data_IF_277560387391
#
_entry.id   IF_277560387391
#
_cell.length_a   1.000
_cell.length_b   1.000
_cell.length_c   1.000
_cell.angle_alpha   90.00
_cell.angle_beta   90.00
_cell.angle_gamma   90.00
#
_symmetry.space_group_name_H-M   'P 1'
#
loop_
_entity.id
_entity.type
_entity.pdbx_description
1 polymer ?
#
# COMPACT_ATOMS: atom_id res chain seq x y z
N UNK A 1 8.20 1.65 -24.08
CA UNK A 1 7.79 0.97 -22.47
C UNK A 1 6.71 1.56 -22.28
N UNK A 2 5.56 0.60 -22.29
CA UNK A 2 4.28 0.75 -21.88
C UNK A 2 4.09 1.27 -20.39
N UNK A 3 3.50 2.44 -20.17
CA UNK A 3 3.88 2.77 -18.74
C UNK A 3 2.16 2.42 -18.04
N UNK A 4 2.21 1.43 -17.27
CA UNK A 4 1.19 0.92 -16.24
C UNK A 4 0.69 1.82 -15.22
N UNK A 5 -0.46 2.30 -15.40
CA UNK A 5 -1.49 2.70 -14.21
C UNK A 5 -1.46 2.31 -13.55
N UNK A 6 -1.34 2.08 -12.33
CA UNK A 6 -1.72 1.32 -11.05
C UNK A 6 -2.24 1.97 -9.57
N UNK A 7 -1.91 1.37 -8.90
CA UNK A 7 -2.47 1.92 -7.65
C UNK A 7 -1.46 1.02 -5.98
N UNK A 8 -1.28 2.52 -5.63
CA UNK A 8 -0.11 1.73 -4.44
C UNK A 8 -0.94 2.46 -2.98
N UNK A 9 -0.58 1.98 -1.56
CA UNK A 9 -0.77 2.54 -0.19
C UNK A 9 0.69 3.37 0.52
N UNK A 10 0.09 4.84 0.00
CA UNK A 10 1.82 5.41 0.65
C UNK A 10 1.35 6.15 2.07
N UNK A 11 2.33 6.25 2.91
CA UNK A 11 2.43 6.84 4.26
C UNK A 11 2.24 8.32 4.04
N UNK A 12 1.39 9.19 4.39
CA UNK A 12 1.04 10.44 4.06
C UNK A 12 2.54 10.97 4.59
N UNK A 13 2.46 10.52 5.98
CA UNK A 13 3.94 11.55 6.42
C UNK A 13 5.54 11.20 6.26
N UNK A 14 5.50 10.01 5.69
CA UNK A 14 6.96 9.16 5.30
C UNK A 14 7.47 9.64 3.81
N UNK A 15 5.72 9.63 3.11
CA UNK A 15 5.95 9.34 1.78
C UNK A 15 6.43 7.86 1.54
N UNK A 16 6.67 6.82 2.70
CA UNK A 16 7.13 5.58 1.98
C UNK A 16 5.80 4.80 1.41
N UNK A 17 5.98 4.10 0.61
CA UNK A 17 4.93 2.77 -0.18
C UNK A 17 4.46 1.81 1.05
N UNK A 18 3.36 1.34 0.99
CA UNK A 18 3.19 0.01 1.80
C UNK A 18 3.61 -1.05 0.65
N UNK A 19 5.06 -2.36 1.62
CA UNK A 19 5.17 -2.97 0.30
C UNK A 19 4.85 -4.73 1.52
N UNK A 20 4.40 -4.47 3.10
CA UNK A 20 3.65 -5.50 3.63
C UNK A 20 3.07 -4.77 4.43
N UNK A 21 2.59 -6.16 5.35
CA UNK A 21 1.96 -5.45 6.75
C UNK A 21 1.69 -6.85 7.39
N UNK A 22 2.47 -6.60 8.98
CA UNK A 22 2.41 -7.30 10.19
C UNK A 22 1.18 -7.25 10.88
N UNK A 23 0.62 -8.56 10.78
CA UNK A 23 -0.35 -9.50 10.57
C UNK A 23 -0.76 -9.50 12.50
N UNK A 24 0.22 -10.19 12.89
CA UNK A 24 0.71 -10.16 14.50
C UNK A 24 0.21 -9.12 15.08
N UNK A 25 0.03 -7.98 14.91
CA UNK A 25 0.10 -6.74 15.73
C UNK A 25 -0.85 -5.92 15.18
N UNK A 26 -2.20 -6.85 15.95
CA UNK A 26 -3.02 -5.96 15.74
C UNK A 26 -3.34 -4.81 16.78
N UNK A 27 -4.26 -3.78 16.41
CA UNK A 27 -4.44 -2.68 17.22
C UNK A 27 -5.51 -2.13 16.71
N UNK A 28 -6.65 -2.29 17.88
CA UNK A 28 -7.97 -1.42 18.23
C UNK A 28 -7.89 -0.14 18.50
N UNK A 29 -7.97 0.94 17.78
CA UNK A 29 -7.90 2.61 17.83
C UNK A 29 -9.46 2.69 18.87
N UNK A 30 -9.12 4.07 19.35
CA UNK A 30 -10.35 4.33 20.37
C UNK A 30 -11.65 4.50 19.52
N UNK A 31 -11.89 4.76 18.30
CA UNK A 31 -13.11 4.52 18.03
C UNK A 31 -13.34 3.18 17.22
N UNK A 32 -12.50 1.91 17.84
CA UNK A 32 -13.35 0.62 17.83
C UNK A 32 -12.48 0.14 15.99
N UNK A 33 -11.63 0.85 15.09
CA UNK A 33 -10.77 0.42 14.26
C UNK A 33 -10.11 -0.73 14.32
N UNK A 34 -9.95 -1.37 13.94
CA UNK A 34 -8.74 -2.39 13.61
C UNK A 34 -7.25 -1.92 13.18
N UNK A 35 -6.27 -1.56 13.17
CA UNK A 35 -4.81 -1.08 12.65
C UNK A 35 -3.62 -2.16 12.66
N UNK A 36 -3.22 -2.04 11.90
CA UNK A 36 -2.03 -3.38 11.65
C UNK A 36 -0.57 -2.26 11.18
N UNK A 37 0.39 -2.97 11.95
CA UNK A 37 1.79 -2.13 11.67
C UNK A 37 1.90 -2.56 10.13
N UNK A 38 2.38 -1.76 9.05
CA UNK A 38 2.17 -1.56 7.78
C UNK A 38 3.88 -1.38 7.72
N UNK A 39 4.42 -2.39 7.00
CA UNK A 39 5.90 -2.55 5.87
C UNK A 39 6.35 -1.15 4.97
N UNK A 40 7.06 -0.09 5.09
CA UNK A 40 7.02 0.77 4.09
C UNK A 40 8.28 1.27 3.65
N UNK A 41 8.55 1.48 2.29
CA UNK A 41 9.57 1.92 2.03
C UNK A 41 10.04 2.37 0.50
N UNK A 42 11.17 2.75 -0.01
CA UNK A 42 10.78 3.79 -1.25
C UNK A 42 10.84 2.54 -2.62
N UNK A 43 11.72 1.59 -2.24
CA UNK A 43 12.18 0.91 -3.17
C UNK A 43 11.27 -0.08 -3.17
N UNK A 44 10.17 -0.60 -2.73
CA UNK A 44 9.29 -1.63 -2.90
C UNK A 44 7.68 -1.31 -2.34
N UNK A 45 6.80 -1.96 -3.19
CA UNK A 45 5.74 -1.02 -2.86
C UNK A 45 4.55 -2.55 -3.20
N UNK A 46 3.54 -2.77 -2.74
CA UNK A 46 2.52 -3.35 -3.23
C UNK A 46 1.74 -2.38 -4.01
N UNK A 47 1.49 -3.19 -5.36
CA UNK A 47 0.72 -2.41 -6.82
C UNK A 47 -0.88 -2.85 -7.10
N UNK A 48 -1.49 -2.50 -6.88
CA UNK A 48 -2.82 -3.14 -7.57
C UNK A 48 -3.70 -2.49 -9.27
N UNK A 49 -3.67 -3.06 -9.99
CA UNK A 49 -4.34 -3.02 -11.24
C UNK A 49 -5.21 -1.93 -11.13
N UNK A 50 -6.05 -2.08 -10.43
CA UNK A 50 -7.34 -0.83 -10.32
C UNK A 50 -7.55 -0.30 -8.49
N UNK A 51 -8.08 0.58 -8.70
CA UNK A 51 -8.56 1.61 -7.47
C UNK A 51 -9.36 0.66 -6.54
N UNK A 52 -10.25 -0.07 -6.77
CA UNK A 52 -11.22 -1.24 -6.19
C UNK A 52 -10.37 -2.38 -5.22
N UNK A 53 -9.33 -2.69 -6.39
CA UNK A 53 -8.00 -3.77 -4.93
C UNK A 53 -7.18 -2.89 -4.57
N UNK A 54 -6.84 -2.12 -4.72
CA UNK A 54 -6.30 -1.08 -3.64
C UNK A 54 -6.79 -0.62 -2.55
N UNK A 55 -8.58 -0.40 -2.25
CA UNK A 55 -9.37 -0.42 -1.61
C UNK A 55 -9.42 -1.29 -0.65
N UNK A 56 -9.92 -2.39 -0.93
CA UNK A 56 -9.66 -3.56 -0.58
C UNK A 56 -8.42 -4.08 -0.08
N UNK A 57 -7.27 -3.79 -0.48
CA UNK A 57 -5.95 -3.67 -0.19
C UNK A 57 -5.82 -2.83 1.35
N UNK A 58 -6.17 -1.60 1.04
CA UNK A 58 -6.15 -0.60 2.14
C UNK A 58 -7.22 -0.97 3.36
N UNK A 59 -8.22 -1.80 3.15
CA UNK A 59 -9.04 -1.52 4.38
C UNK A 59 -8.47 -3.74 4.89
N UNK A 60 -7.97 -4.67 4.41
CA UNK A 60 -7.85 -5.46 4.62
C UNK A 60 -6.74 -5.78 5.58
N UNK A 61 -5.59 -4.73 5.04
CA UNK A 61 -4.42 -4.39 6.04
C UNK A 61 -4.34 -3.30 6.75
N UNK A 62 -5.82 -2.87 7.28
CA UNK A 62 -5.97 -2.24 8.14
C UNK A 62 -5.06 -1.10 8.31
N UNK A 63 -4.99 -0.44 7.11
CA UNK A 63 -4.41 0.84 6.62
C UNK A 63 -5.37 2.24 7.30
N UNK A 64 -4.77 2.76 8.46
CA UNK A 64 -5.08 3.87 9.68
C UNK A 64 -5.46 5.26 8.50
N UNK A 65 -6.04 6.32 8.79
CA UNK A 65 -6.20 7.65 8.92
C UNK A 65 -4.74 8.20 8.25
N UNK A 66 -3.26 7.45 8.69
CA UNK A 66 -2.14 8.10 8.28
C UNK A 66 -1.63 7.67 6.89
N UNK A 67 -2.72 6.89 5.74
CA UNK A 67 -2.23 6.23 4.68
C UNK A 67 -3.31 6.60 3.56
N UNK A 68 -3.09 6.59 2.09
CA UNK A 68 -3.64 6.86 1.49
C UNK A 68 -3.52 6.34 0.13
N UNK A 69 -4.74 5.99 -0.97
CA UNK A 69 -4.30 5.64 -1.89
C UNK A 69 -3.90 6.41 -2.76
N UNK A 70 -2.48 5.97 -3.66
CA UNK A 70 -2.11 6.96 -4.45
C UNK A 70 -1.69 6.07 -5.71
N UNK A 71 -2.36 6.65 -7.03
CA UNK A 71 -1.88 5.85 -8.71
C UNK A 71 -0.55 6.51 -8.86
N UNK A 72 0.11 5.52 -9.70
CA UNK A 72 1.59 5.50 -9.84
C UNK A 72 1.47 4.70 -11.20
N UNK A 73 2.88 5.28 -11.47
CA UNK A 73 3.12 4.36 -13.18
C UNK A 73 4.10 3.35 -12.54
N UNK A 74 3.93 2.39 -13.12
CA UNK A 74 4.49 1.12 -13.06
C UNK A 74 5.56 1.38 -14.45
N UNK A 75 6.82 1.49 -14.68
CA UNK A 75 7.62 1.01 -15.59
C UNK A 75 8.23 -0.72 -15.58
N UNK A 76 7.65 -1.29 -16.45
CA UNK A 76 8.40 -2.73 -16.12
C UNK A 76 10.03 -2.60 -16.97
N UNK A 77 11.09 -3.28 -16.10
CA UNK A 77 12.08 -3.26 -16.39
C UNK A 77 12.54 -4.82 -16.87
N UNK A 78 12.25 -4.74 -18.13
CA UNK A 78 12.67 -6.11 -19.18
C UNK A 78 13.60 -6.83 -18.37
N UNK A 79 13.83 -7.34 -17.94
CA UNK A 79 14.97 -8.62 -17.10
C UNK A 79 14.46 -10.08 -17.92
N UNK A 80 15.40 -10.55 -19.09
CA UNK A 80 15.82 -11.87 -19.15
C UNK A 80 15.79 -12.13 -17.87
N UNK A 81 15.43 -13.12 -17.10
CA UNK A 81 15.56 -13.97 -16.52
C UNK A 81 16.39 -15.02 -16.67
#
# INVERSE_FOLDING_TARGET
MEEIMSYAIINKRTKKYVYGTDYSRDHVTKDGKHTKNQFTSFGSAIVYADLRGAERGFEHRGCGQGYEIQEVKILPVGGKQ
#
